data_IF_263516991065
#
_entry.id   IF_263516991065
#
_cell.length_a   1.000
_cell.length_b   1.000
_cell.length_c   1.000
_cell.angle_alpha   90.00
_cell.angle_beta   90.00
_cell.angle_gamma   90.00
#
_symmetry.space_group_name_H-M   'P 1'
#
loop_
_entity.id
_entity.type
_entity.pdbx_description
1 polymer ?
#
# COMPACT_ATOMS: atom_id res chain seq x y z
N UNK A 1 28.40 -27.49 -30.41
CA UNK A 1 27.99 -28.54 -31.49
C UNK A 1 27.66 -29.65 -31.28
N UNK A 2 26.42 -30.20 -30.50
CA UNK A 2 25.91 -31.34 -30.29
C UNK A 2 24.69 -31.92 -30.18
N UNK A 3 23.93 -32.00 -30.94
CA UNK A 3 22.04 -32.39 -31.07
C UNK A 3 21.85 -33.15 -30.38
N UNK A 4 20.91 -33.37 -29.58
CA UNK A 4 20.18 -34.36 -29.09
C UNK A 4 18.66 -33.98 -29.06
N UNK A 5 17.63 -34.81 -29.83
CA UNK A 5 16.44 -34.47 -29.95
C UNK A 5 15.73 -34.51 -29.14
N UNK A 6 14.28 -34.19 -29.26
CA UNK A 6 13.03 -34.59 -28.45
C UNK A 6 12.51 -35.76 -28.41
N UNK A 7 11.85 -36.36 -27.57
CA UNK A 7 10.63 -37.48 -27.69
C UNK A 7 9.69 -36.94 -26.56
N UNK A 8 8.07 -36.75 -27.23
CA UNK A 8 7.27 -36.77 -26.78
C UNK A 8 6.21 -37.94 -25.98
N UNK A 9 5.63 -37.35 -25.22
CA UNK A 9 4.62 -38.94 -24.31
C UNK A 9 3.47 -38.18 -23.56
N UNK A 10 2.28 -38.27 -23.85
CA UNK A 10 0.99 -38.87 -24.34
C UNK A 10 0.47 -38.99 -22.66
N UNK A 11 -1.05 -38.26 -22.73
CA UNK A 11 -2.05 -38.03 -21.94
C UNK A 11 -2.58 -39.85 -22.44
N UNK A 12 -3.37 -39.99 -21.13
CA UNK A 12 -4.82 -40.80 -21.25
C UNK A 12 -5.40 -40.31 -19.93
N UNK A 13 -6.87 -40.30 -20.57
CA UNK A 13 -8.42 -39.78 -19.96
C UNK A 13 -8.73 -41.31 -19.05
N UNK A 14 -9.21 -41.07 -17.89
CA UNK A 14 -10.37 -42.02 -17.04
C UNK A 14 -11.59 -41.19 -17.15
N UNK A 15 -12.31 -42.45 -17.74
CA UNK A 15 -14.09 -41.99 -18.30
C UNK A 15 -14.40 -43.28 -17.12
N UNK A 16 -15.46 -42.80 -16.63
CA UNK A 16 -17.05 -43.43 -16.10
C UNK A 16 -17.19 -44.76 -15.15
N UNK A 17 -18.00 -44.13 -13.86
CA UNK A 17 -18.99 -45.27 -13.91
C UNK A 17 -20.32 -44.46 -13.42
N UNK A 18 -21.40 -44.53 -14.11
CA UNK A 18 -22.11 -44.94 -14.12
C UNK A 18 -23.68 -45.42 -12.90
N UNK A 19 -24.44 -44.87 -13.22
CA UNK A 19 -25.31 -45.71 -12.52
C UNK A 19 -26.50 -44.99 -12.69
N UNK A 20 -28.17 -45.83 -13.43
CA UNK A 20 -28.66 -45.61 -14.50
C UNK A 20 -30.15 -44.93 -14.10
N UNK A 21 -31.44 -44.53 -14.80
CA UNK A 21 -32.68 -44.15 -14.21
C UNK A 21 -33.64 -44.87 -13.97
N UNK A 22 -34.54 -44.27 -12.86
CA UNK A 22 -35.52 -44.49 -12.90
C UNK A 22 -36.74 -43.76 -12.36
N UNK A 23 -38.25 -43.20 -13.77
CA UNK A 23 -39.01 -42.55 -12.85
C UNK A 23 -40.13 -43.14 -12.86
N UNK A 24 -40.96 -42.93 -11.36
CA UNK A 24 -42.45 -43.26 -11.36
C UNK A 24 -42.79 -42.74 -9.84
N UNK A 25 -44.19 -41.77 -10.18
CA UNK A 25 -44.82 -40.99 -8.61
C UNK A 25 -45.37 -42.17 -8.12
N UNK A 26 -45.41 -42.03 -6.45
CA UNK A 26 -46.78 -41.39 -5.66
C UNK A 26 -46.65 -41.17 -4.17
N UNK A 27 -47.32 -40.41 -3.87
CA UNK A 27 -47.93 -39.80 -2.77
C UNK A 27 -47.51 -40.33 -0.94
N UNK A 28 -47.40 -38.93 -0.26
CA UNK A 28 -47.66 -38.22 1.21
C UNK A 28 -46.89 -38.94 2.06
N UNK A 29 -46.40 -37.58 2.63
CA UNK A 29 -46.58 -37.35 4.61
C UNK A 29 -45.43 -38.50 5.23
N UNK A 30 -44.82 -38.26 5.84
CA UNK A 30 -43.97 -36.97 7.15
C UNK A 30 -42.93 -36.82 7.24
N UNK A 31 -43.06 -35.66 8.17
CA UNK A 31 -41.50 -35.15 9.05
C UNK A 31 -39.95 -35.93 9.15
N UNK A 32 -38.91 -35.61 8.66
CA UNK A 32 -38.08 -35.00 8.98
C UNK A 32 -37.18 -33.98 9.01
N UNK A 33 -37.05 -32.88 9.70
CA UNK A 33 -35.80 -32.19 9.70
C UNK A 33 -34.38 -32.26 8.81
N UNK A 34 -34.62 -31.56 7.95
CA UNK A 34 -33.01 -31.13 7.76
C UNK A 34 -32.17 -30.12 7.74
N UNK A 35 -31.22 -30.44 8.71
CA UNK A 35 -30.10 -30.24 8.82
C UNK A 35 -29.32 -29.42 7.22
N UNK A 36 -29.92 -27.89 7.12
CA UNK A 36 -28.89 -27.34 6.37
C UNK A 36 -28.09 -26.72 7.04
N UNK A 37 -26.47 -27.74 6.53
CA UNK A 37 -25.43 -27.36 6.34
C UNK A 37 -25.40 -25.93 5.27
N UNK A 38 -25.55 -25.33 6.15
CA UNK A 38 -25.59 -23.33 5.27
C UNK A 38 -23.72 -23.75 5.57
N UNK A 39 -23.30 -24.05 4.54
CA UNK A 39 -21.64 -23.44 4.20
C UNK A 39 -21.78 -21.92 3.94
N UNK A 40 -21.55 -21.34 5.16
CA UNK A 40 -21.13 -20.35 5.01
C UNK A 40 -20.10 -19.98 4.52
N UNK A 41 -20.07 -19.06 3.28
CA UNK A 41 -18.61 -18.94 2.33
C UNK A 41 -17.85 -18.61 3.66
N UNK A 42 -17.05 -19.12 3.44
CA UNK A 42 -15.59 -17.93 5.00
C UNK A 42 -15.49 -17.06 4.07
N UNK A 43 -16.08 -16.34 4.03
CA UNK A 43 -15.25 -14.72 3.76
C UNK A 43 -13.92 -14.64 4.54
N UNK A 44 -12.70 -15.01 4.22
CA UNK A 44 -11.88 -14.70 4.71
C UNK A 44 -11.62 -13.04 4.89
N UNK A 45 -12.25 -12.47 5.87
CA UNK A 45 -11.72 -11.19 6.15
C UNK A 45 -10.58 -10.79 6.31
N UNK A 46 -9.91 -9.61 5.23
CA UNK A 46 -8.57 -9.28 5.46
C UNK A 46 -8.60 -8.53 6.76
N UNK A 47 -7.66 -8.82 8.02
CA UNK A 47 -7.02 -8.36 8.56
C UNK A 47 -6.83 -6.31 8.38
N UNK A 48 -8.00 -5.63 9.63
CA UNK A 48 -7.46 -4.04 9.13
C UNK A 48 -6.37 -3.94 9.20
N UNK A 49 -5.12 -4.22 9.96
CA UNK A 49 -3.92 -4.49 10.10
C UNK A 49 -2.47 -4.58 8.84
N UNK A 50 -3.70 -5.48 7.88
CA UNK A 50 -2.69 -5.34 6.57
C UNK A 50 -2.97 -4.48 5.58
N UNK A 51 -1.21 -3.91 5.17
CA UNK A 51 -1.37 -2.87 4.32
C UNK A 51 -0.13 -2.16 4.33
N UNK A 52 0.22 -1.22 3.38
CA UNK A 52 1.28 -0.38 3.37
C UNK A 52 1.18 1.40 4.06
N UNK A 53 2.10 1.28 5.20
CA UNK A 53 1.81 2.54 5.75
C UNK A 53 2.85 3.54 5.48
N UNK A 54 3.12 4.52 5.21
CA UNK A 54 3.82 5.52 5.00
C UNK A 54 3.93 7.05 5.34
N UNK A 55 4.97 7.63 6.11
CA UNK A 55 5.05 8.70 6.99
C UNK A 55 6.80 9.28 6.68
N UNK A 56 6.92 10.69 6.69
CA UNK A 56 7.77 10.95 6.96
C UNK A 56 7.61 11.95 9.02
N UNK A 57 8.40 11.27 9.57
CA UNK A 57 8.57 11.23 10.91
C UNK A 57 9.90 11.68 11.52
N UNK A 58 10.22 12.29 12.85
CA UNK A 58 10.90 13.22 13.33
C UNK A 58 12.41 11.75 13.34
N UNK A 59 13.58 12.81 13.00
CA UNK A 59 14.78 11.89 13.34
C UNK A 59 15.50 12.85 14.68
N UNK A 60 16.37 11.66 15.22
CA UNK A 60 17.27 12.94 15.95
C UNK A 60 18.75 13.33 15.53
N UNK A 61 19.06 12.38 14.50
CA UNK A 61 20.48 12.31 14.10
C UNK A 61 20.34 12.87 12.96
N UNK A 62 18.81 13.38 11.87
CA UNK A 62 18.85 13.52 10.90
C UNK A 62 17.66 14.58 10.69
N UNK A 63 17.65 15.21 9.39
CA UNK A 63 16.25 16.48 9.31
C UNK A 63 14.81 15.54 9.55
N UNK A 64 14.83 14.59 8.72
CA UNK A 64 13.68 13.67 8.97
C UNK A 64 13.66 12.30 8.76
N UNK A 65 13.20 11.30 8.33
CA UNK A 65 13.08 9.88 8.05
C UNK A 65 11.69 9.87 7.76
N UNK A 66 11.96 9.38 6.31
CA UNK A 66 10.91 8.56 5.79
C UNK A 66 10.46 7.35 6.19
N UNK A 67 9.77 6.66 6.79
CA UNK A 67 9.29 5.21 6.66
C UNK A 67 8.18 4.75 5.73
N UNK A 68 8.63 3.20 5.36
CA UNK A 68 7.69 2.63 4.33
C UNK A 68 7.26 1.60 4.96
N UNK A 69 6.48 1.07 5.26
CA UNK A 69 6.61 0.15 6.51
C UNK A 69 4.70 -0.86 5.49
N UNK A 70 5.42 -2.10 4.88
CA UNK A 70 4.31 -3.28 4.20
C UNK A 70 4.08 -4.13 5.51
N UNK A 71 2.56 -4.46 5.98
CA UNK A 71 2.27 -5.28 6.71
C UNK A 71 1.33 -6.79 5.90
N UNK A 72 2.38 -7.67 6.25
CA UNK A 72 1.76 -9.14 5.32
C UNK A 72 0.70 -10.26 5.54
N UNK A 73 0.28 -10.66 4.98
CA UNK A 73 -0.64 -11.03 5.13
C UNK A 73 -0.30 -12.90 6.51
N UNK A 74 0.76 -13.09 5.85
CA UNK A 74 1.93 -14.35 6.12
C UNK A 74 2.68 -13.92 7.45
N UNK A 75 2.12 -12.84 8.04
CA UNK A 75 3.19 -12.29 9.24
C UNK A 75 4.28 -11.60 8.72
N UNK A 76 4.60 -11.63 7.99
CA UNK A 76 5.79 -10.84 7.31
C UNK A 76 5.78 -9.56 7.29
N UNK A 77 6.94 -8.72 7.20
CA UNK A 77 6.81 -7.13 6.96
C UNK A 77 7.82 -6.91 5.96
N UNK A 78 8.31 -5.81 5.30
CA UNK A 78 9.41 -5.13 4.53
C UNK A 78 9.33 -3.44 5.23
N UNK A 79 10.19 -3.36 5.73
CA UNK A 79 10.62 -1.80 5.76
C UNK A 79 11.64 -0.72 5.49
N UNK A 80 11.57 -0.04 4.08
CA UNK A 80 12.13 0.99 3.86
C UNK A 80 12.27 1.99 5.14
N UNK A 81 13.49 2.49 4.87
CA UNK A 81 13.95 4.07 6.06
C UNK A 81 14.86 4.21 5.07
N UNK A 82 14.26 6.11 4.98
CA UNK A 82 15.29 7.01 3.89
C UNK A 82 14.96 8.09 5.12
N UNK A 83 16.41 8.46 5.09
CA UNK A 83 16.97 9.48 6.40
C UNK A 83 17.79 10.49 5.71
N UNK A 84 16.78 11.64 5.62
CA UNK A 84 17.36 13.30 4.86
C UNK A 84 18.14 14.03 5.98
N UNK A 85 19.41 14.43 5.48
CA UNK A 85 20.46 14.75 6.09
C UNK A 85 20.62 16.22 4.40
N UNK A 86 21.19 17.66 5.10
CA UNK A 86 21.53 18.63 4.01
C UNK A 86 21.94 18.43 2.79
N UNK A 87 22.72 16.92 3.01
CA UNK A 87 23.39 17.17 1.66
C UNK A 87 23.10 15.64 1.19
N UNK A 88 22.97 14.61 1.51
CA UNK A 88 22.41 13.46 1.14
C UNK A 88 21.39 12.56 2.28
N UNK A 89 20.69 11.59 1.56
CA UNK A 89 19.76 10.77 1.60
C UNK A 89 20.15 9.25 2.24
N UNK A 90 20.52 8.55 3.35
CA UNK A 90 20.99 7.33 3.10
C UNK A 90 19.49 6.68 3.48
N UNK A 91 19.78 5.29 2.55
CA UNK A 91 18.40 4.38 2.72
C UNK A 91 18.42 3.05 2.97
N UNK A 92 17.88 2.40 4.08
CA UNK A 92 18.25 0.85 4.52
C UNK A 92 16.39 0.40 4.07
N UNK A 93 16.76 -0.88 3.45
CA UNK A 93 15.64 -1.76 3.64
C UNK A 93 15.44 -3.02 4.30
N UNK A 94 15.23 -3.77 5.38
CA UNK A 94 15.12 -4.42 6.00
C UNK A 94 13.57 -5.29 6.00
N UNK A 95 13.88 -6.72 6.14
CA UNK A 95 12.30 -7.47 6.45
C UNK A 95 12.31 -8.36 7.35
N UNK A 96 11.20 -8.75 7.94
CA UNK A 96 11.32 -9.62 9.06
C UNK A 96 9.49 -10.18 9.47
N UNK A 97 9.38 -10.59 10.85
CA UNK A 97 8.15 -11.41 10.71
C UNK A 97 7.78 -10.41 12.28
N UNK A 98 6.07 -10.06 12.38
CA UNK A 98 5.34 -9.80 13.37
C UNK A 98 5.52 -10.56 14.34
N UNK A 99 5.33 -10.40 15.33
CA UNK A 99 5.17 -10.82 16.97
C UNK A 99 4.03 -9.98 17.38
N UNK A 100 2.71 -10.32 17.55
CA UNK A 100 1.24 -9.39 18.48
C UNK A 100 1.99 -9.91 20.20
N UNK A 101 1.47 -9.03 20.51
CA UNK A 101 1.52 -9.22 22.58
C UNK A 101 0.49 -9.78 22.63
N UNK A 102 0.44 -10.99 23.52
CA UNK A 102 -0.65 -11.80 23.96
C UNK A 102 -1.45 -11.01 25.06
N UNK A 103 -1.41 -9.98 25.75
CA UNK A 103 -2.04 -9.30 26.28
C UNK A 103 -2.83 -8.16 25.81
N UNK A 104 -2.03 -7.21 24.89
CA UNK A 104 -2.14 -6.17 24.05
C UNK A 104 -2.06 -6.37 22.56
N UNK A 105 -2.87 -6.96 22.05
CA UNK A 105 -2.65 -7.21 20.19
C UNK A 105 -2.97 -6.02 19.36
N UNK A 106 -3.25 -4.79 19.90
CA UNK A 106 -2.55 -3.80 19.46
C UNK A 106 -1.18 -3.29 19.80
N UNK A 107 -0.52 -4.11 20.79
CA UNK A 107 1.44 -3.86 20.62
C UNK A 107 1.82 -4.92 19.71
N UNK A 108 2.50 -4.76 18.41
CA UNK A 108 3.03 -5.16 17.44
C UNK A 108 4.86 -5.19 17.98
N UNK A 109 5.09 -6.17 17.64
CA UNK A 109 6.93 -6.70 17.92
C UNK A 109 7.17 -7.02 16.20
N UNK A 110 8.05 -6.20 15.44
CA UNK A 110 8.75 -6.28 14.22
C UNK A 110 10.53 -6.70 14.50
N UNK A 111 11.05 -7.88 14.35
CA UNK A 111 12.21 -8.79 14.15
C UNK A 111 12.55 -8.35 12.79
N UNK A 112 13.75 -8.25 12.84
CA UNK A 112 14.84 -7.96 11.37
C UNK A 112 15.13 -9.40 11.51
N UNK A 113 15.46 -10.26 10.08
CA UNK A 113 15.44 -11.37 10.00
C UNK A 113 17.11 -11.41 10.20
N UNK A 114 17.84 -10.20 9.45
CA UNK A 114 19.36 -10.30 9.43
C UNK A 114 20.01 -10.24 10.67
N UNK A 115 19.66 -9.38 11.64
CA UNK A 115 20.09 -8.46 12.90
C UNK A 115 19.55 -8.91 14.45
N UNK A 116 18.31 -9.22 13.85
CA UNK A 116 17.42 -9.66 14.98
C UNK A 116 16.57 -7.92 15.95
N UNK A 117 17.05 -6.94 15.16
CA UNK A 117 16.75 -5.80 15.42
C UNK A 117 15.03 -5.81 15.24
N UNK A 118 14.75 -5.18 17.03
CA UNK A 118 13.63 -5.06 16.90
C UNK A 118 12.55 -3.69 17.14
N UNK A 119 11.76 -3.45 16.59
CA UNK A 119 10.99 -2.12 16.36
C UNK A 119 9.56 -2.75 17.07
N UNK A 120 9.16 -1.70 17.86
CA UNK A 120 7.74 -1.83 18.19
C UNK A 120 6.68 -0.65 17.65
N UNK A 121 5.54 -0.96 17.11
CA UNK A 121 4.45 -0.59 16.48
C UNK A 121 3.12 -0.61 17.94
N UNK A 122 2.45 1.01 17.52
CA UNK A 122 1.14 0.00 18.02
C UNK A 122 0.32 0.22 16.66
N UNK A 123 -1.06 -0.84 16.70
CA UNK A 123 -1.73 -0.83 15.64
C UNK A 123 -3.01 0.21 16.12
N UNK A 124 -3.30 0.89 15.33
CA UNK A 124 -4.97 1.98 15.35
C UNK A 124 -5.61 1.82 13.97
N UNK A 125 -6.75 1.99 13.88
CA UNK A 125 -7.61 1.48 13.24
C UNK A 125 -7.36 2.25 11.55
N UNK A 126 -6.54 3.20 11.28
CA UNK A 126 -5.87 3.94 10.43
C UNK A 126 -5.06 4.74 9.56
N UNK A 127 -4.08 4.17 11.00
CA UNK A 127 -2.69 4.27 11.43
C UNK A 127 -2.01 2.88 12.23
N UNK A 128 -0.29 3.32 12.04
CA UNK A 128 -0.29 2.65 13.17
C UNK A 128 1.02 3.83 13.86
N UNK A 129 1.45 3.57 15.21
CA UNK A 129 2.25 4.58 15.98
C UNK A 129 4.02 3.82 16.19
N UNK A 130 4.65 4.39 15.81
CA UNK A 130 6.14 3.89 16.01
C UNK A 130 6.58 4.20 17.71
N UNK A 131 6.50 3.17 18.44
CA UNK A 131 7.02 3.36 20.00
C UNK A 131 8.58 3.48 19.95
N UNK A 132 9.24 3.79 21.48
CA UNK A 132 10.69 3.47 21.63
C UNK A 132 11.02 2.00 21.73
N UNK A 133 11.90 1.86 22.29
CA UNK A 133 12.53 0.87 22.72
C UNK A 133 12.11 0.25 24.17
N UNK A 134 10.76 0.74 24.97
CA UNK A 134 10.40 0.50 26.20
C UNK A 134 8.91 0.08 25.94
N UNK A 135 8.69 0.04 24.48
CA UNK A 135 7.08 0.37 24.62
C UNK A 135 6.37 1.34 24.64
N UNK A 136 7.22 2.49 24.80
CA UNK A 136 6.54 3.86 25.59
C UNK A 136 6.32 4.52 24.19
N UNK A 137 4.92 5.19 24.13
CA UNK A 137 4.46 6.22 23.15
C UNK A 137 5.39 7.72 23.33
N UNK A 138 6.16 8.13 22.27
CA UNK A 138 6.71 9.20 22.51
C UNK A 138 6.24 10.16 22.76
N UNK A 139 6.46 11.61 23.47
CA UNK A 139 5.80 12.73 24.05
C UNK A 139 4.98 13.86 22.79
N UNK A 140 5.34 13.73 21.95
CA UNK A 140 5.02 14.04 20.59
C UNK A 140 4.24 12.82 19.21
N UNK A 141 3.32 12.33 20.17
CA UNK A 141 3.25 10.61 19.59
C UNK A 141 2.32 11.03 18.41
N UNK A 142 1.80 12.61 17.82
CA UNK A 142 1.20 12.73 16.79
C UNK A 142 2.19 12.55 15.50
N UNK A 143 3.49 13.20 15.71
CA UNK A 143 4.07 13.17 14.45
C UNK A 143 5.00 11.68 14.22
N UNK A 144 4.55 10.60 14.85
CA UNK A 144 5.16 9.36 14.81
C UNK A 144 4.15 8.24 14.38
N UNK A 145 2.85 8.74 14.20
CA UNK A 145 1.56 8.10 13.37
C UNK A 145 2.15 7.89 12.03
N UNK A 146 1.79 6.77 11.53
CA UNK A 146 2.21 6.70 10.16
C UNK A 146 0.98 6.25 9.35
N UNK A 147 0.16 7.09 8.79
CA UNK A 147 -1.14 6.34 8.35
C UNK A 147 -0.93 5.15 6.95
N UNK A 148 -1.61 4.54 7.01
CA UNK A 148 -2.10 3.50 5.78
C UNK A 148 -2.08 4.21 5.17
N UNK A 149 -1.65 3.96 3.55
CA UNK A 149 -1.78 4.73 2.64
C UNK A 149 -2.33 3.72 1.33
N UNK A 150 -2.93 4.16 0.09
CA UNK A 150 -3.87 3.58 -1.14
C UNK A 150 -2.50 4.12 -2.13
N UNK A 151 -2.50 2.75 -3.03
CA UNK A 151 -1.69 3.55 -3.94
C UNK A 151 -2.45 3.95 -5.15
N UNK A 152 -2.42 4.64 -6.15
CA UNK A 152 -2.58 5.55 -7.15
C UNK A 152 -2.38 4.75 -8.43
N UNK A 153 -2.75 4.46 -9.28
CA UNK A 153 -2.35 4.40 -10.99
C UNK A 153 -1.47 5.94 -11.37
N UNK A 154 0.24 5.77 -11.71
CA UNK A 154 0.57 6.77 -12.31
C UNK A 154 1.14 6.60 -13.77
N UNK A 155 0.08 7.17 -14.62
CA UNK A 155 0.46 7.59 -16.11
C UNK A 155 1.24 8.29 -16.55
N UNK A 156 2.53 8.17 -16.69
CA UNK A 156 4.16 8.68 -16.58
C UNK A 156 4.58 8.31 -17.65
N UNK A 157 4.39 9.81 -18.74
CA UNK A 157 4.93 10.25 -19.80
C UNK A 157 6.51 10.27 -20.24
N UNK A 158 7.13 10.19 -18.57
CA UNK A 158 8.18 10.20 -18.95
C UNK A 158 9.13 9.42 -18.95
N UNK A 159 10.38 9.26 -20.08
CA UNK A 159 11.15 8.01 -20.30
C UNK A 159 12.19 8.62 -18.86
N UNK A 160 12.55 7.21 -18.88
CA UNK A 160 13.74 6.93 -17.82
C UNK A 160 13.73 7.82 -16.35
N UNK A 161 12.00 7.90 -15.88
CA UNK A 161 11.89 8.26 -14.68
C UNK A 161 10.48 7.57 -14.16
N UNK A 162 11.19 6.73 -12.95
CA UNK A 162 9.81 6.07 -12.56
C UNK A 162 9.38 7.01 -11.21
N UNK A 163 7.90 7.07 -11.50
CA UNK A 163 7.06 7.88 -10.69
C UNK A 163 5.89 6.73 -9.99
N UNK A 164 5.73 6.71 -8.23
CA UNK A 164 4.79 5.94 -7.88
C UNK A 164 4.06 7.31 -6.76
N UNK A 165 2.89 7.35 -6.31
CA UNK A 165 1.85 7.93 -6.00
C UNK A 165 1.37 7.16 -4.85
N UNK A 166 1.17 7.59 -3.79
CA UNK A 166 0.51 7.08 -2.69
C UNK A 166 -0.35 8.18 -1.73
N UNK A 167 -1.57 7.71 -1.76
CA UNK A 167 -2.64 8.86 -1.30
C UNK A 167 -2.34 8.90 0.23
N UNK A 168 -2.15 9.72 0.66
CA UNK A 168 -1.15 9.82 2.41
C UNK A 168 -2.00 10.73 3.05
N UNK A 169 -3.03 11.58 2.35
CA UNK A 169 -3.35 12.17 3.70
C UNK A 169 -5.08 12.79 2.57
N UNK A 170 -6.36 12.84 3.48
CA UNK A 170 -7.10 13.84 2.87
C UNK A 170 -7.70 14.65 3.88
N UNK A 171 -8.23 15.84 3.70
CA UNK A 171 -8.50 17.14 4.30
C UNK A 171 -9.96 17.33 4.00
N UNK A 172 -10.63 18.05 4.80
CA UNK A 172 -11.70 18.92 4.41
C UNK A 172 -11.16 20.35 4.51
N UNK A 173 -11.55 21.20 3.45
CA UNK A 173 -11.11 22.69 3.28
C UNK A 173 -12.32 23.23 2.47
N UNK A 174 -12.14 24.80 3.20
CA UNK A 174 -13.59 25.67 2.80
C UNK A 174 -12.63 26.68 1.83
N UNK A 175 -12.75 26.60 0.48
CA UNK A 175 -12.45 27.75 -0.26
C UNK A 175 -13.85 28.36 -0.99
N UNK A 176 -13.60 29.52 -0.66
CA UNK A 176 -14.52 30.74 -0.90
C UNK A 176 -16.06 30.45 -0.70
N UNK A 177 -16.56 30.03 0.23
CA UNK A 177 -16.96 29.23 0.89
C UNK A 177 -17.94 27.96 0.02
N UNK A 178 -17.15 27.10 -0.56
CA UNK A 178 -17.58 26.12 -1.17
C UNK A 178 -16.79 25.01 -0.44
N UNK A 179 -17.09 23.92 0.19
CA UNK A 179 -16.42 22.92 0.42
C UNK A 179 -16.05 22.08 -0.67
N UNK A 180 -14.58 21.48 -0.49
CA UNK A 180 -13.39 20.82 -0.96
C UNK A 180 -12.69 19.98 -0.82
N UNK A 181 -12.32 18.83 -1.06
CA UNK A 181 -11.53 18.09 -0.48
C UNK A 181 -10.05 18.03 -1.29
N UNK A 182 -9.15 18.33 0.28
CA UNK A 182 -7.04 18.37 -0.31
C UNK A 182 -7.16 16.72 -0.73
N UNK A 183 -6.51 16.31 -1.40
CA UNK A 183 -6.03 15.43 -1.29
C UNK A 183 -4.57 15.47 -1.48
N UNK A 184 -3.70 15.38 -0.06
CA UNK A 184 -2.02 14.78 -0.54
C UNK A 184 -1.54 13.03 -0.93
N UNK A 185 -0.80 13.57 -1.97
CA UNK A 185 -0.11 12.36 -2.24
C UNK A 185 1.32 12.33 -1.75
N UNK A 186 1.81 10.81 -0.97
CA UNK A 186 3.60 10.97 -1.13
C UNK A 186 3.89 10.74 -2.56
N UNK A 187 5.03 11.35 -3.34
CA UNK A 187 5.38 10.75 -4.32
C UNK A 187 7.16 10.10 -3.87
N UNK A 188 7.29 8.99 -4.76
CA UNK A 188 8.45 8.51 -4.91
C UNK A 188 8.83 8.70 -6.72
N UNK A 189 9.96 9.59 -6.98
CA UNK A 189 10.60 10.41 -8.19
C UNK A 189 11.65 9.93 -8.32
N UNK A 190 11.91 8.87 -9.05
CA UNK A 190 13.17 7.89 -8.95
C UNK A 190 13.79 8.51 -10.80
N UNK A 191 14.54 9.18 -10.54
CA UNK A 191 15.15 9.93 -12.16
C UNK A 191 15.90 9.25 -12.21
N UNK A 192 16.30 8.52 -13.25
CA UNK A 192 17.11 7.08 -14.42
C UNK A 192 17.71 7.84 -15.39
N UNK A 193 17.50 9.14 -15.49
CA UNK A 193 18.31 9.92 -16.59
C UNK A 193 19.31 10.38 -16.18
N UNK A 194 20.41 11.05 -17.39
CA UNK A 194 21.50 11.67 -16.96
C UNK A 194 21.23 12.80 -16.76
N UNK A 195 19.83 13.39 -16.74
CA UNK A 195 19.68 15.31 -16.74
C UNK A 195 18.96 15.15 -15.38
N UNK A 196 18.70 16.53 -15.37
CA UNK A 196 18.21 17.13 -14.06
C UNK A 196 16.93 17.09 -14.31
N UNK A 197 15.72 16.29 -13.80
CA UNK A 197 14.04 16.64 -13.67
C UNK A 197 13.70 17.55 -12.73
N UNK A 198 13.17 18.16 -13.80
CA UNK A 198 12.16 19.44 -13.28
C UNK A 198 10.55 19.32 -13.42
N UNK A 199 9.60 19.31 -12.29
CA UNK A 199 8.36 18.70 -12.30
C UNK A 199 7.56 20.35 -11.33
N UNK A 200 6.85 20.75 -12.22
CA UNK A 200 6.09 21.82 -11.74
C UNK A 200 4.22 21.37 -11.51
N UNK A 201 3.60 21.83 -11.17
CA UNK A 201 2.40 21.70 -10.78
C UNK A 201 1.52 21.49 -12.12
N UNK A 202 1.48 21.97 -13.21
CA UNK A 202 1.09 21.85 -14.66
C UNK A 202 1.30 20.26 -15.30
N UNK A 203 2.85 20.09 -14.37
CA UNK A 203 2.97 18.31 -15.55
C UNK A 203 2.60 17.38 -14.46
N UNK A 204 1.81 17.74 -13.05
CA UNK A 204 1.01 16.39 -12.08
C UNK A 204 0.18 16.48 -12.72
N UNK A 205 -1.14 15.90 -12.99
CA UNK A 205 -2.40 16.03 -13.28
C UNK A 205 -3.19 14.52 -12.60
N UNK A 206 -4.23 15.40 -11.54
CA UNK A 206 -4.97 14.21 -10.86
C UNK A 206 -6.10 14.14 -12.21
N UNK A 207 -6.83 12.57 -12.26
CA UNK A 207 -7.85 12.82 -13.36
C UNK A 207 -9.21 12.01 -12.39
N UNK A 208 -10.02 12.52 -12.43
CA UNK A 208 -11.14 11.61 -12.05
C UNK A 208 -11.79 10.85 -13.04
N UNK A 209 -13.17 9.84 -12.41
CA UNK A 209 -13.69 9.40 -12.75
C UNK A 209 -14.62 9.65 -14.38
N UNK A 210 -15.01 11.42 -14.12
CA UNK A 210 -15.07 11.88 -14.91
C UNK A 210 -14.34 12.54 -16.03
N UNK A 211 -12.96 12.10 -15.98
CA UNK A 211 -12.08 12.82 -16.70
C UNK A 211 -11.66 14.40 -16.85
N UNK A 212 -12.47 14.81 -15.76
CA UNK A 212 -11.86 16.31 -15.44
C UNK A 212 -10.44 16.00 -15.03
N UNK A 213 -9.79 17.23 -15.63
CA UNK A 213 -7.90 16.76 -14.72
C UNK A 213 -8.08 18.34 -13.79
N UNK A 214 -7.38 17.51 -12.39
CA UNK A 214 -6.90 18.85 -11.44
C UNK A 214 -5.62 18.99 -10.83
N UNK A 215 -5.11 19.95 -11.40
CA UNK A 215 -3.57 20.81 -11.46
C UNK A 215 -3.05 20.06 -9.96
N UNK A 216 -1.74 19.85 -9.90
CA UNK A 216 -1.24 19.68 -8.36
C UNK A 216 -1.05 21.14 -7.57
N UNK A 217 -0.83 20.75 -6.75
CA UNK A 217 0.27 22.01 -5.60
C UNK A 217 1.65 21.50 -5.48
N UNK A 218 2.11 21.42 -5.92
CA UNK A 218 3.96 21.16 -5.67
C UNK A 218 4.89 22.31 -5.25
N UNK A 219 5.93 22.43 -4.67
CA UNK A 219 7.16 23.31 -4.81
C UNK A 219 7.55 22.81 -5.38
N UNK A 220 8.17 23.51 -6.61
CA UNK A 220 9.29 23.51 -8.00
C UNK A 220 10.17 22.54 -7.53
N UNK A 221 10.18 21.42 -8.28
CA UNK A 221 10.94 20.23 -7.96
C UNK A 221 11.91 19.97 -8.66
N UNK A 222 13.39 19.75 -8.72
CA UNK A 222 14.28 19.96 -8.86
C UNK A 222 15.38 18.45 -8.59
N UNK A 223 14.98 17.47 -9.61
CA UNK A 223 15.28 15.83 -9.54
C UNK A 223 16.97 16.27 -9.66
N UNK A 224 17.72 15.26 -9.59
CA UNK A 224 18.94 15.32 -9.68
C UNK A 224 19.32 14.07 -10.78
N UNK A 225 20.18 14.19 -11.55
CA UNK A 225 20.37 12.77 -12.04
C UNK A 225 21.07 11.47 -11.64
N UNK A 226 20.28 10.37 -11.72
CA UNK A 226 20.28 9.01 -11.03
C UNK A 226 20.49 9.18 -9.42
N UNK A 227 19.04 9.94 -9.04
CA UNK A 227 18.66 10.43 -7.58
C UNK A 227 16.93 10.15 -7.78
N UNK A 228 17.00 9.61 -6.19
CA UNK A 228 15.14 9.44 -6.11
C UNK A 228 14.78 10.94 -5.09
N UNK A 229 13.50 11.05 -5.11
CA UNK A 229 12.73 11.84 -4.27
C UNK A 229 12.01 11.49 -3.55
N UNK A 230 11.65 12.49 -2.69
CA UNK A 230 10.32 11.86 -1.98
C UNK A 230 9.52 13.79 -1.55
N UNK A 231 8.08 13.62 -2.26
CA UNK A 231 7.55 14.71 -2.52
C UNK A 231 6.34 14.44 -1.88
N UNK A 232 5.68 15.60 -1.41
CA UNK A 232 3.92 15.58 -0.89
C UNK A 232 3.15 16.58 -1.84
N UNK A 233 2.58 15.67 -2.79
CA UNK A 233 2.14 16.32 -3.61
C UNK A 233 0.40 17.14 -3.69
N UNK A 234 -0.21 17.61 -3.79
CA UNK A 234 -1.79 18.24 -3.22
C UNK A 234 -2.21 18.12 -4.61
N UNK A 235 -3.81 18.38 -4.62
CA UNK A 235 -5.00 18.51 -5.27
C UNK A 235 -5.71 19.15 -4.34
N UNK A 236 -6.64 19.92 -4.79
CA UNK A 236 -7.79 20.45 -4.53
C UNK A 236 -8.67 19.92 -5.64
N UNK A 237 -9.67 19.55 -4.40
CA UNK A 237 -10.25 18.29 -5.50
C UNK A 237 -12.05 18.42 -4.86
N UNK A 238 -13.13 18.98 -6.08
CA UNK A 238 -14.24 19.38 -6.06
C UNK A 238 -15.37 17.82 -5.62
N UNK A 239 -16.18 17.51 -4.43
CA UNK A 239 -16.25 16.49 -4.14
C UNK A 239 -18.11 15.81 -4.30
N UNK A 240 -17.55 15.79 -5.90
CA UNK A 240 -18.30 14.92 -6.66
C UNK A 240 -17.58 13.42 -7.22
N UNK A 241 -16.71 13.34 -7.78
CA UNK A 241 -16.02 12.17 -8.31
C UNK A 241 -15.22 11.91 -7.75
N UNK A 242 -14.69 10.12 -7.48
CA UNK A 242 -13.65 9.93 -6.81
C UNK A 242 -12.31 10.17 -7.97
N UNK A 243 -11.33 9.75 -7.20
CA UNK A 243 -9.83 9.91 -8.30
C UNK A 243 -9.36 8.63 -9.06
N UNK A 244 -9.01 8.74 -10.51
CA UNK A 244 -9.09 7.23 -11.09
C UNK A 244 -7.16 7.44 -11.14
N UNK A 245 -6.65 8.13 -11.84
CA UNK A 245 -5.08 8.10 -11.46
C UNK A 245 -4.64 9.57 -11.64
N UNK A 246 -3.38 9.09 -11.47
CA UNK A 246 -2.18 10.28 -11.71
C UNK A 246 -1.46 9.97 -13.65
N UNK A 247 -1.76 11.80 -13.99
CA UNK A 247 -1.26 11.90 -15.66
C UNK A 247 0.16 13.01 -15.01
N UNK A 248 1.34 12.14 -15.49
CA UNK A 248 2.26 12.97 -15.87
C UNK A 248 2.98 13.68 -17.11
N UNK A 249 2.72 15.01 -17.33
CA UNK A 249 2.74 15.32 -18.64
C UNK A 249 4.58 15.43 -18.92
#
# INVERSE_FOLDING_TARGET
MKKTMILLGFFPILFLSSCEKSSSTSSMKQDADPHQHSLKSVQTQVPDWLGQYKAFVPCHSCEKKLISLQLNQNKTYTLKEVQFFKQKQQQKESSGTLHFNAQNTNLVQLVEDKTHKIHYIALHNQFIELLDQNKNRFENFEKYQIPKVQHIEVNNALKHVSIQADLFKIEKINLNSIENTKLTYLFEINNLSDRVLKLRDNDIILVDEKNNEHISTIENSLIAPNKTRYELVSFVYPKPSPPTYIKIK
#
